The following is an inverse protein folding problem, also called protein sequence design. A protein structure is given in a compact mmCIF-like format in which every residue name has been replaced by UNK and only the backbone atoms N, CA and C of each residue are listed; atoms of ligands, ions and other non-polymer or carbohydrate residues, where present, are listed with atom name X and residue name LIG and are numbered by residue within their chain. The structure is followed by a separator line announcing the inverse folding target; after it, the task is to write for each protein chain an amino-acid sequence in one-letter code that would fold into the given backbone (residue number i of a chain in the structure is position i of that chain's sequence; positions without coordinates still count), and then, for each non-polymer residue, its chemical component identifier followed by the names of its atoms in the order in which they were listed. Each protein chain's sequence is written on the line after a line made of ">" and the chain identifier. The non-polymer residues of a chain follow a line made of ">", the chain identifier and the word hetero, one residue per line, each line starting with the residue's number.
data_IF_949387038793
#
_entry.id   IF_949387038793
#
_cell.length_a   1.000
_cell.length_b   1.000
_cell.length_c   1.000
_cell.angle_alpha   90.00
_cell.angle_beta   90.00
_cell.angle_gamma   90.00
#
_symmetry.space_group_name_H-M   'P 1'
#
loop_
_entity.id
_entity.type
_entity.pdbx_description
1 polymer ?
#
# COMPACT_ATOMS: atom_id res chain seq x y z
N UNK A 1 5.87 14.90 11.05
CA UNK A 1 5.18 13.49 10.45
C UNK A 1 4.87 14.23 8.99
N UNK A 2 5.07 13.58 7.85
CA UNK A 2 5.09 13.48 6.76
C UNK A 2 5.06 12.23 5.97
N UNK A 3 4.07 11.78 4.96
CA UNK A 3 4.22 10.56 4.06
C UNK A 3 4.32 11.33 2.65
N UNK A 4 4.88 10.50 2.35
CA UNK A 4 5.35 10.34 0.74
C UNK A 4 5.33 9.45 0.23
N UNK A 5 4.29 9.79 -1.26
CA UNK A 5 3.70 8.89 -2.19
C UNK A 5 4.82 8.16 -3.44
N UNK A 6 5.49 7.53 -3.42
CA UNK A 6 6.40 7.01 -3.99
C UNK A 6 6.23 6.24 -5.12
N UNK A 7 5.46 6.75 -6.57
CA UNK A 7 5.19 5.73 -7.97
C UNK A 7 6.52 4.94 -8.70
N UNK A 8 6.33 3.93 -8.64
CA UNK A 8 7.25 3.25 -9.46
C UNK A 8 6.83 2.48 -10.54
N UNK A 9 7.44 3.33 -11.94
CA UNK A 9 6.90 2.93 -13.42
C UNK A 9 6.13 3.96 -13.55
N UNK A 10 4.92 3.45 -14.63
CA UNK A 10 4.01 4.37 -15.02
C UNK A 10 2.34 4.28 -14.12
N UNK A 11 2.18 5.38 -13.47
CA UNK A 11 1.13 5.25 -12.81
C UNK A 11 0.30 6.29 -12.98
N UNK A 12 -0.98 5.92 -13.21
CA UNK A 12 -2.14 6.95 -13.79
C UNK A 12 -2.18 8.49 -12.15
N UNK A 13 -1.83 9.80 -12.85
CA UNK A 13 -1.99 10.61 -11.90
C UNK A 13 -3.29 10.92 -11.30
N UNK A 14 -4.45 10.62 -11.87
CA UNK A 14 -5.67 10.54 -11.03
C UNK A 14 -6.00 10.00 -10.32
N UNK A 15 -5.08 8.40 -10.29
CA UNK A 15 -4.79 7.54 -8.92
C UNK A 15 -3.92 8.06 -7.68
N UNK A 16 -3.46 8.83 -8.19
CA UNK A 16 -1.90 9.42 -7.11
C UNK A 16 -2.87 10.56 -6.52
N UNK A 17 -3.60 11.82 -7.23
CA UNK A 17 -3.70 12.42 -6.38
C UNK A 17 -5.84 12.71 -5.83
N UNK A 18 -5.56 11.61 -6.19
CA UNK A 18 -7.28 10.74 -5.32
C UNK A 18 -6.86 10.23 -3.91
N UNK A 19 -5.82 9.16 -4.13
CA UNK A 19 -5.16 8.71 -2.90
C UNK A 19 -4.65 9.47 -2.13
N UNK A 20 -3.99 10.39 -2.50
CA UNK A 20 -3.17 11.86 -1.56
C UNK A 20 -4.21 12.37 -0.78
N UNK A 21 -5.49 12.81 -1.01
CA UNK A 21 -6.65 13.88 -0.33
C UNK A 21 -7.39 12.56 0.72
N UNK A 22 -7.75 11.38 0.11
CA UNK A 22 -8.03 10.08 1.38
C UNK A 22 -6.94 9.95 1.54
N UNK A 23 -5.69 9.90 1.97
CA UNK A 23 -5.01 9.78 2.80
C UNK A 23 -4.36 11.29 3.96
N UNK A 24 -4.76 12.23 3.38
CA UNK A 24 -4.60 13.21 4.03
C UNK A 24 -5.44 13.60 4.89
N UNK A 25 -6.38 12.85 4.59
CA UNK A 25 -8.23 12.96 5.12
C UNK A 25 -7.83 11.66 6.11
N UNK A 26 -7.18 11.00 5.85
CA UNK A 26 -7.19 9.65 6.94
C UNK A 26 -5.91 10.28 8.16
N UNK A 27 -4.74 10.35 7.62
CA UNK A 27 -4.14 10.76 8.71
C UNK A 27 -3.74 11.97 9.34
N UNK A 28 -4.12 13.16 8.45
CA UNK A 28 -4.34 14.14 9.00
C UNK A 28 -3.13 15.07 8.71
N UNK A 29 -2.34 14.84 7.64
CA UNK A 29 -0.51 15.37 8.12
C UNK A 29 -0.56 15.67 6.22
N UNK A 30 0.72 16.46 5.76
CA UNK A 30 1.32 16.59 4.31
C UNK A 30 1.07 15.29 3.92
N UNK A 31 0.89 15.27 2.51
CA UNK A 31 1.08 14.23 1.57
C UNK A 31 1.90 14.71 0.37
N UNK A 32 2.79 14.25 0.05
CA UNK A 32 3.74 14.70 -1.35
C UNK A 32 4.21 13.69 -2.05
N UNK A 33 3.86 13.76 -4.08
CA UNK A 33 4.12 12.87 -4.63
C UNK A 33 5.39 13.08 -5.05
N UNK A 34 6.32 11.87 -4.95
CA UNK A 34 7.56 12.37 -5.10
C UNK A 34 7.66 10.85 -6.07
N UNK A 35 7.83 10.53 -7.52
CA UNK A 35 8.51 9.74 -8.49
C UNK A 35 9.34 9.04 -7.88
N UNK A 36 9.83 7.72 -7.82
CA UNK A 36 10.72 6.68 -7.85
C UNK A 36 11.44 6.12 -8.75
N UNK A 37 12.61 6.74 -8.91
CA UNK A 37 13.81 6.72 -10.29
C UNK A 37 13.74 5.24 -10.44
N UNK A 38 14.05 4.73 -11.73
CA UNK A 38 14.66 3.51 -12.07
C UNK A 38 13.92 2.36 -12.10
N UNK A 39 14.48 1.30 -12.39
CA UNK A 39 14.01 -0.06 -12.82
C UNK A 39 13.39 -1.25 -11.47
N UNK A 40 12.41 -1.67 -11.76
CA UNK A 40 12.11 -2.81 -10.78
C UNK A 40 12.21 -3.89 -11.61
N UNK A 41 13.01 -4.43 -12.32
CA UNK A 41 13.38 -5.56 -13.30
C UNK A 41 14.10 -6.30 -11.95
N UNK A 42 14.95 -6.30 -11.19
CA UNK A 42 15.77 -6.87 -10.15
C UNK A 42 14.68 -7.53 -9.12
N UNK A 43 13.34 -6.95 -8.97
CA UNK A 43 12.64 -7.67 -8.29
C UNK A 43 12.19 -8.88 -9.00
N UNK A 44 11.77 -8.91 -10.36
CA UNK A 44 10.71 -9.72 -11.15
C UNK A 44 11.34 -10.82 -10.74
N UNK A 45 10.63 -12.09 -10.76
CA UNK A 45 10.84 -13.48 -10.90
C UNK A 45 9.84 -14.37 -11.75
N UNK A 46 10.57 -14.45 -12.76
CA UNK A 46 10.36 -15.10 -14.41
C UNK A 46 10.01 -16.86 -14.10
N UNK A 47 10.13 -17.29 -12.67
CA UNK A 47 9.62 -18.74 -12.52
C UNK A 47 8.25 -18.24 -12.19
N UNK A 48 7.38 -17.31 -11.64
CA UNK A 48 6.52 -16.79 -10.62
C UNK A 48 5.55 -15.88 -11.78
N UNK A 49 6.53 -15.20 -12.47
CA UNK A 49 5.49 -14.08 -13.34
C UNK A 49 5.41 -12.98 -12.99
N UNK A 50 5.87 -13.09 -11.24
CA UNK A 50 5.57 -11.71 -10.24
C UNK A 50 6.87 -11.13 -9.41
N UNK A 51 6.85 -10.39 -8.79
CA UNK A 51 7.89 -9.39 -8.24
C UNK A 51 8.12 -9.62 -6.94
N UNK A 52 9.27 -9.53 -6.16
CA UNK A 52 9.28 -9.76 -4.76
C UNK A 52 9.22 -8.73 -4.17
N UNK A 53 8.49 -8.39 -3.38
CA UNK A 53 7.81 -7.33 -2.60
C UNK A 53 9.00 -6.79 -1.52
N UNK A 54 9.68 -7.32 -1.03
CA UNK A 54 10.58 -7.06 0.01
C UNK A 54 11.64 -6.37 -0.89
N UNK A 55 12.50 -7.06 -2.25
CA UNK A 55 12.88 -6.13 -2.75
C UNK A 55 12.72 -4.86 -3.16
N UNK A 56 12.05 -4.44 -3.51
CA UNK A 56 11.21 -3.05 -4.24
C UNK A 56 10.79 -2.01 -2.75
N UNK A 57 10.98 -2.64 -1.48
CA UNK A 57 10.54 -1.85 0.02
C UNK A 57 12.27 -1.57 -0.31
N UNK A 58 13.65 -2.57 -0.18
CA UNK A 58 14.73 -2.53 -0.22
C UNK A 58 15.49 -1.40 -0.68
N UNK A 59 14.34 -1.30 -2.29
CA UNK A 59 14.75 -0.34 -3.49
C UNK A 59 14.72 1.26 -2.44
N UNK A 60 12.89 1.03 -2.24
CA UNK A 60 12.51 2.36 -1.78
C UNK A 60 13.42 3.39 -0.67
N UNK A 61 14.03 1.86 0.50
CA UNK A 61 14.53 2.73 1.65
C UNK A 61 15.83 3.46 1.06
N UNK A 62 16.20 2.35 0.03
CA UNK A 62 18.06 3.37 -0.17
C UNK A 62 17.95 4.85 -0.81
N UNK A 63 16.12 4.92 -1.49
CA UNK A 63 16.24 6.68 -1.93
C UNK A 63 16.52 8.08 -0.91
N UNK A 64 16.49 7.51 0.09
CA UNK A 64 16.45 8.34 1.23
C UNK A 64 15.12 8.91 2.01
N UNK A 65 15.36 8.89 3.49
CA UNK A 65 13.84 9.53 4.05
C UNK A 65 14.42 10.66 4.91
N UNK A 66 13.56 11.40 4.82
CA UNK A 66 13.36 12.34 6.18
C UNK A 66 13.70 12.18 7.33
N UNK A 67 13.74 12.39 8.34
CA UNK A 67 13.51 11.94 10.24
C UNK A 67 11.85 12.23 10.53
N UNK A 68 10.98 11.08 10.69
CA UNK A 68 9.80 11.35 11.07
C UNK A 68 8.76 10.97 9.69
N UNK A 69 9.53 10.50 8.52
CA UNK A 69 8.98 10.38 7.39
C UNK A 69 8.34 9.41 7.22
N UNK A 70 7.06 8.96 6.34
CA UNK A 70 7.03 7.85 6.47
C UNK A 70 6.63 7.67 4.92
N UNK A 71 6.93 6.90 4.42
CA UNK A 71 7.18 6.57 2.36
C UNK A 71 5.93 5.05 1.82
N UNK A 72 5.29 5.29 0.79
CA UNK A 72 4.05 4.57 0.14
C UNK A 72 4.83 4.60 -0.83
N UNK A 73 5.65 3.19 -1.43
CA UNK A 73 5.84 2.82 -2.69
C UNK A 73 4.39 2.73 -3.44
N UNK A 74 4.20 2.57 -4.59
CA UNK A 74 3.20 2.43 -5.64
C UNK A 74 3.01 1.59 -6.45
N UNK A 75 3.13 0.55 -7.30
CA UNK A 75 3.68 -0.34 -8.16
C UNK A 75 1.99 -0.93 -8.95
N UNK A 76 2.36 -0.91 -10.37
CA UNK A 76 1.09 -1.83 -10.85
C UNK A 76 1.81 -2.95 -11.75
N UNK A 77 2.07 -3.82 -10.68
CA UNK A 77 2.92 -5.28 -11.20
C UNK A 77 2.37 -6.15 -10.03
N UNK A 78 2.24 -7.44 -10.65
CA UNK A 78 1.98 -8.57 -9.11
C UNK A 78 2.66 -8.57 -8.25
N UNK A 79 2.24 -9.06 -7.04
CA UNK A 79 3.74 -9.31 -5.65
C UNK A 79 3.39 -10.25 -5.09
N UNK A 80 4.80 -10.92 -5.03
CA UNK A 80 4.32 -11.90 -3.83
C UNK A 80 5.56 -11.86 -2.40
N UNK A 81 5.35 -12.39 -1.63
CA UNK A 81 6.03 -12.87 -0.39
C UNK A 81 6.53 -14.17 0.08
N UNK A 82 7.61 -14.36 0.30
CA UNK A 82 7.85 -15.61 0.88
C UNK A 82 6.94 -16.57 1.35
N UNK A 83 6.06 -17.50 0.75
CA UNK A 83 5.28 -18.03 1.52
C UNK A 83 3.78 -18.00 0.87
N UNK A 84 4.01 -16.93 0.30
CA UNK A 84 2.39 -16.13 -0.14
C UNK A 84 2.36 -16.78 -1.47
N UNK A 85 0.92 -16.58 -1.95
CA UNK A 85 0.77 -16.49 -3.43
C UNK A 85 0.86 -15.66 -4.13
N UNK A 86 0.37 -14.63 -3.54
CA UNK A 86 0.60 -13.03 -3.96
C UNK A 86 0.61 -11.85 -2.62
N UNK A 87 0.75 -10.77 -2.10
CA UNK A 87 0.53 -9.86 -1.86
C UNK A 87 -0.17 -8.47 -2.38
N UNK A 88 -1.13 -8.02 -1.54
CA UNK A 88 -1.60 -6.70 -2.41
C UNK A 88 -0.39 -5.47 -1.62
N UNK A 89 0.35 -5.47 -0.70
CA UNK A 89 1.24 -4.71 0.01
C UNK A 89 2.07 -5.69 1.32
N UNK A 90 3.32 -4.70 1.01
CA UNK A 90 4.01 -4.98 2.34
C UNK A 90 4.60 -3.23 2.86
N UNK A 91 4.66 -3.96 4.50
CA UNK A 91 5.51 -2.99 5.66
C UNK A 91 6.48 -3.30 5.81
N UNK A 92 7.63 -2.36 5.61
CA UNK A 92 8.70 -2.29 6.50
C UNK A 92 8.59 -1.48 8.16
N UNK A 93 8.21 -2.01 9.16
CA UNK A 93 7.60 -1.40 10.54
C UNK A 93 8.86 -0.30 11.04
N UNK A 94 10.49 -1.06 10.75
CA UNK A 94 11.18 -0.36 11.64
C UNK A 94 12.02 0.64 10.41
N UNK A 95 11.54 0.74 9.17
CA UNK A 95 12.11 1.85 8.15
C UNK A 95 11.11 2.39 7.92
N UNK A 96 9.81 2.59 8.52
CA UNK A 96 8.71 3.04 7.81
C UNK A 96 8.43 3.26 6.37
N UNK A 97 8.82 2.64 5.86
CA UNK A 97 8.78 2.29 4.55
C UNK A 97 7.52 0.95 4.17
N UNK A 98 6.77 1.57 3.31
CA UNK A 98 5.86 0.88 2.54
C UNK A 98 5.24 0.40 1.23
N UNK A 99 4.90 -0.59 0.83
CA UNK A 99 4.64 -0.60 -0.59
C UNK A 99 3.21 -1.27 -0.92
N UNK A 100 2.51 -1.02 -1.88
CA UNK A 100 1.37 -1.46 -2.09
C UNK A 100 1.33 -1.84 -4.04
N UNK A 101 0.73 -2.71 -4.43
CA UNK A 101 0.78 -3.09 -5.91
C UNK A 101 -1.24 -2.38 -5.93
N UNK A 102 -1.56 -1.97 -7.46
CA UNK A 102 -2.32 -1.84 -7.81
C UNK A 102 -2.63 -3.17 -8.35
N UNK A 103 -1.83 -3.99 -9.13
CA UNK A 103 -1.91 -4.69 -10.26
C UNK A 103 -3.63 -5.92 -9.58
N UNK A 104 -3.71 -6.51 -8.38
CA UNK A 104 -4.88 -7.30 -8.36
C UNK A 104 -5.77 -7.07 -7.19
N UNK A 105 -5.98 -5.20 -7.14
CA UNK A 105 -6.88 -4.61 -6.63
C UNK A 105 -7.98 -4.13 -7.62
N UNK A 106 -8.14 -4.68 -9.14
CA UNK A 106 -8.34 -4.04 -9.77
C UNK A 106 -9.57 -5.20 -10.52
N UNK A 107 -10.54 -5.40 -10.79
CA UNK A 107 -11.54 -6.50 -11.16
C UNK A 107 -11.26 -6.99 -12.44
N UNK A 108 -10.80 -6.27 -13.44
CA UNK A 108 -10.37 -6.43 -14.20
C UNK A 108 -9.28 -8.29 -14.42
N UNK A 109 -8.32 -7.78 -13.66
CA UNK A 109 -7.38 -9.22 -13.29
C UNK A 109 -8.46 -9.83 -13.23
N UNK A 110 -9.40 -10.01 -12.40
CA UNK A 110 -10.07 -11.44 -12.67
C UNK A 110 -11.09 -11.61 -13.51
N UNK A 111 -10.95 -10.83 -14.90
CA UNK A 111 -12.41 -11.08 -15.76
C UNK A 111 -13.44 -10.05 -15.77
N UNK A 112 -13.50 -9.56 -14.96
CA UNK A 112 -14.65 -8.83 -14.60
C UNK A 112 -14.90 -7.36 -14.40
N UNK A 113 -16.01 -7.06 -14.89
CA UNK A 113 -15.99 -5.72 -15.21
C UNK A 113 -15.57 -4.61 -14.79
N UNK A 114 -15.10 -3.38 -15.05
CA UNK A 114 -14.38 -2.13 -14.24
C UNK A 114 -15.33 -1.89 -13.89
N UNK A 115 -14.84 -1.82 -12.09
CA UNK A 115 -15.64 -0.38 -11.20
C UNK A 115 -14.26 0.60 -10.75
N UNK A 116 -14.47 1.68 -11.56
CA UNK A 116 -13.07 2.79 -10.72
C UNK A 116 -13.22 3.15 -9.18
N UNK A 117 -14.71 3.16 -8.63
CA UNK A 117 -14.88 3.53 -7.46
C UNK A 117 -14.68 2.53 -6.70
N UNK A 118 -15.25 1.27 -7.03
CA UNK A 118 -14.32 0.50 -5.61
C UNK A 118 -13.06 0.10 -5.97
N UNK A 119 -12.15 0.49 -7.28
CA UNK A 119 -10.72 0.24 -7.27
C UNK A 119 -10.26 1.47 -5.92
N UNK A 120 -10.54 2.59 -6.67
CA UNK A 120 -9.83 3.67 -5.30
C UNK A 120 -10.49 3.01 -4.21
N UNK A 121 -11.48 2.60 -3.86
CA UNK A 121 -11.66 2.29 -2.50
C UNK A 121 -10.79 1.15 -1.83
N UNK A 122 -10.75 -0.01 -2.64
CA UNK A 122 -9.71 -1.27 -2.37
C UNK A 122 -8.28 -0.33 -2.39
N UNK A 123 -7.37 0.62 -3.01
CA UNK A 123 -6.57 1.12 -3.27
C UNK A 123 -6.41 1.97 -1.54
N UNK A 124 -7.23 2.95 -1.18
CA UNK A 124 -6.89 3.45 -0.63
C UNK A 124 -6.95 2.32 1.05
N UNK A 125 -7.73 1.59 1.05
CA UNK A 125 -7.82 0.93 2.29
C UNK A 125 -6.56 -0.04 2.18
N UNK A 126 -5.82 -0.54 1.01
CA UNK A 126 -4.84 -1.41 1.13
C UNK A 126 -3.59 -0.22 1.27
N UNK A 127 -3.73 0.82 0.99
CA UNK A 127 -2.21 2.21 1.39
C UNK A 127 -2.42 2.62 2.93
N UNK A 128 -3.58 2.62 3.42
CA UNK A 128 -3.80 2.72 4.69
C UNK A 128 -3.19 1.93 5.60
N UNK A 129 -3.42 0.56 5.42
CA UNK A 129 -3.61 -0.76 6.17
C UNK A 129 -2.01 -0.75 5.67
N UNK A 130 -1.31 -0.83 5.16
CA UNK A 130 0.42 -0.69 4.74
C UNK A 130 0.85 0.66 5.76
N UNK A 131 0.48 1.85 5.41
CA UNK A 131 1.07 2.97 6.38
C UNK A 131 0.72 2.48 7.99
N UNK A 132 -0.20 1.98 8.24
CA UNK A 132 -0.73 1.76 9.47
C UNK A 132 0.57 0.68 9.83
N UNK A 133 0.96 -0.26 9.71
CA UNK A 133 2.28 -1.32 9.69
C UNK A 133 3.04 -0.21 10.09
N UNK A 134 3.60 0.69 9.22
CA UNK A 134 4.96 1.62 9.53
C UNK A 134 4.64 2.55 10.69
N UNK A 135 3.47 2.76 11.37
CA UNK A 135 3.18 3.43 12.69
C UNK A 135 3.14 2.22 13.84
N UNK A 136 3.70 1.39 13.70
CA UNK A 136 3.93 0.00 14.42
C UNK A 136 2.28 -0.54 14.59
N UNK A 137 1.37 -0.48 13.81
CA UNK A 137 0.06 -1.36 13.88
C UNK A 137 0.28 -2.85 13.54
N UNK A 138 -0.20 -4.03 14.26
CA UNK A 138 0.12 -5.65 13.96
C UNK A 138 -1.95 -5.56 13.01
N UNK A 139 -1.98 -6.40 12.96
CA UNK A 139 -3.70 -6.80 12.32
C UNK A 139 -4.41 -6.73 13.40
N UNK A 140 -5.43 -6.35 12.98
CA UNK A 140 -6.61 -6.03 14.29
C UNK A 140 -7.44 -7.04 13.79
N UNK A 141 -7.90 -8.00 14.98
CA UNK A 141 -9.43 -8.91 15.07
C UNK A 141 -10.38 -8.36 14.19
N UNK A 142 -10.67 -7.04 14.61
CA UNK A 142 -12.01 -6.50 13.82
C UNK A 142 -12.35 -6.50 12.64
N UNK A 143 -13.22 -7.29 11.90
CA UNK A 143 -12.99 -7.37 10.27
C UNK A 143 -13.59 -6.11 9.59
N UNK A 144 -13.69 -5.28 10.07
CA UNK A 144 -13.94 -3.98 9.72
C UNK A 144 -13.00 -2.98 10.10
N UNK A 145 -12.16 -2.86 10.18
CA UNK A 145 -11.05 -2.06 10.75
C UNK A 145 -10.07 -2.34 9.42
N UNK A 146 -9.60 -1.35 8.50
CA UNK A 146 -8.44 -1.09 8.03
C UNK A 146 -6.74 -2.10 8.36
N UNK A 147 -6.87 -2.55 9.71
CA UNK A 147 -5.99 -3.23 9.98
C UNK A 147 -6.58 -4.54 10.25
N UNK A 148 -7.17 -5.16 9.85
CA UNK A 148 -7.74 -6.45 9.54
C UNK A 148 -6.81 -7.14 8.09
N UNK A 149 -6.16 -8.22 8.30
CA UNK A 149 -5.70 -8.91 7.23
C UNK A 149 -6.68 -9.54 6.09
N UNK A 150 -6.29 -9.34 4.87
CA UNK A 150 -7.34 -9.51 3.51
C UNK A 150 -6.12 -10.67 3.33
N UNK A 151 -6.97 -11.74 2.65
CA UNK A 151 -6.38 -12.87 2.07
C UNK A 151 -7.04 -12.77 0.27
N UNK A 152 -8.06 -12.04 0.23
CA UNK A 152 -8.35 -11.95 -0.88
C UNK A 152 -9.25 -10.40 -0.93
N UNK A 153 -9.63 -10.30 -2.05
CA UNK A 153 -10.68 -8.93 -2.65
C UNK A 153 -11.80 -8.49 -1.82
N UNK A 154 -12.44 -9.67 -1.31
CA UNK A 154 -13.74 -9.78 -0.51
C UNK A 154 -13.43 -9.04 1.03
N UNK A 155 -12.29 -9.33 1.51
CA UNK A 155 -11.87 -9.47 2.78
C UNK A 155 -11.30 -7.50 3.05
N UNK A 156 -10.41 -7.41 2.02
CA UNK A 156 -10.40 -6.14 1.26
C UNK A 156 -11.70 -5.25 1.14
N UNK A 157 -12.91 -5.75 0.24
CA UNK A 157 -14.33 -4.91 0.24
C UNK A 157 -15.10 -5.09 1.34
N UNK A 158 -15.06 -5.84 2.24
CA UNK A 158 -15.50 -5.88 3.56
C UNK A 158 -15.30 -5.20 5.28
N UNK A 159 -13.74 -4.98 4.73
CA UNK A 159 -13.04 -3.58 5.65
C UNK A 159 -13.53 -2.28 5.26
N UNK A 160 -13.23 -1.90 6.78
CA UNK A 160 -13.70 0.03 6.10
C UNK A 160 -12.33 0.96 5.90
N UNK A 161 -12.22 1.77 5.58
CA UNK A 161 -10.96 2.61 5.43
C UNK A 161 -10.04 3.27 6.73
N UNK A 162 -11.84 3.44 8.02
CA UNK A 162 -11.23 3.66 8.98
C UNK A 162 -9.98 2.70 9.83
N UNK A 163 -9.32 3.30 10.92
CA UNK A 163 -9.14 2.73 12.09
C UNK A 163 -10.11 2.20 13.15
N UNK A 164 -10.51 0.98 13.82
CA UNK A 164 -11.31 0.95 14.67
C UNK A 164 -10.84 1.94 16.39
N UNK A 165 -11.60 1.70 16.91
CA UNK A 165 -11.28 2.68 18.37
C UNK A 165 -9.86 1.98 19.44
N UNK A 166 -9.98 0.88 18.77
CA UNK A 166 -8.42 -0.27 19.16
C UNK A 166 -7.01 0.51 18.55
N UNK A 167 -6.60 0.89 17.25
CA UNK A 167 -6.36 1.15 16.60
C UNK A 167 -5.76 2.41 16.40
N UNK A 168 -7.03 3.38 16.23
CA UNK A 168 -6.91 4.86 15.92
C UNK A 168 -5.70 5.69 17.24
N UNK A 169 -6.10 5.26 18.48
CA UNK A 169 -5.08 5.95 19.15
C UNK A 169 -3.34 5.42 19.27
N UNK A 170 -3.18 4.49 18.63
CA UNK A 170 -1.92 3.74 18.47
C UNK A 170 -1.20 4.73 17.06
N UNK A 171 -1.99 5.55 16.59
CA UNK A 171 -1.36 6.39 15.38
C UNK A 171 -0.79 7.63 15.65
N UNK A 172 -0.88 7.88 17.24
CA UNK A 172 -0.49 9.20 17.71
C UNK A 172 0.74 9.31 18.38
N UNK A 173 1.35 8.25 18.39
CA UNK A 173 2.92 8.15 19.15
C UNK A 173 4.51 8.50 18.42
#
# INVERSE_FOLDING_TARGET
>A
MRITLKPIGDIDNNILEELKERLKQTFGCPIEVIPEAGSFERAYDSKRGQYLASRLLAKLKKSGMAEGEKVLGIVDVDLYAPGLNFVFGQADIASGVALISLCRLRQEYYELPSDEALFLDRVTKEAVHELGHTFGLGHCKNARCVMHFSNSLADTDWKQIAFCSQCRPKLIK
#
